data_IF_501171696651
#
_entry.id   IF_501171696651
#
_cell.length_a   1.000
_cell.length_b   1.000
_cell.length_c   1.000
_cell.angle_alpha   90.00
_cell.angle_beta   90.00
_cell.angle_gamma   90.00
#
_symmetry.space_group_name_H-M   'P 1'
#
loop_
_entity.id
_entity.type
_entity.pdbx_description
1 polymer ?
#
# COMPACT_ATOMS: atom_id res chain seq x y z
N UNK A 1 -8.61 15.67 -7.70
CA UNK A 1 -8.58 15.52 -7.38
C UNK A 1 -7.80 15.20 -6.88
N UNK A 2 -7.02 14.96 -7.19
CA UNK A 2 -6.27 14.24 -7.02
C UNK A 2 -5.29 14.97 -6.45
N UNK A 3 -5.02 15.13 -6.79
CA UNK A 3 -4.03 15.96 -6.67
C UNK A 3 -3.75 16.19 -5.38
N UNK A 4 -3.12 16.74 -5.37
CA UNK A 4 -2.94 17.66 -4.50
C UNK A 4 -3.03 16.87 -3.45
N UNK A 5 -4.16 16.29 -3.04
CA UNK A 5 -3.66 16.20 -2.25
C UNK A 5 -2.78 15.73 -0.99
N UNK A 6 -2.13 14.22 -1.90
CA UNK A 6 -0.82 13.78 -1.00
C UNK A 6 0.18 14.83 -1.06
N UNK A 7 0.81 15.75 -2.10
CA UNK A 7 1.99 16.44 -2.21
C UNK A 7 1.73 17.02 -0.59
N UNK A 8 0.47 17.53 -0.69
CA UNK A 8 0.21 18.83 0.55
C UNK A 8 0.30 17.99 2.01
N UNK A 9 0.58 16.94 1.73
CA UNK A 9 0.58 16.38 2.82
C UNK A 9 2.11 15.98 3.68
N UNK A 10 2.60 15.67 2.27
CA UNK A 10 4.03 15.20 2.44
C UNK A 10 4.86 16.85 3.33
N UNK A 11 4.49 17.81 2.27
CA UNK A 11 4.78 19.25 2.66
C UNK A 11 4.76 19.60 4.02
N UNK A 12 3.72 18.97 5.02
CA UNK A 12 3.98 19.17 6.45
C UNK A 12 4.04 18.19 7.26
N UNK A 13 5.23 17.68 6.58
CA UNK A 13 5.93 16.67 7.70
C UNK A 13 6.15 17.00 8.75
N UNK A 14 6.23 18.23 9.32
CA UNK A 14 6.92 18.40 10.28
C UNK A 14 6.05 18.07 11.44
N UNK A 15 4.93 19.56 12.17
CA UNK A 15 4.21 19.14 13.19
C UNK A 15 3.35 18.25 12.68
N UNK A 16 2.71 18.16 11.88
CA UNK A 16 1.24 17.37 11.44
C UNK A 16 1.87 15.99 10.72
N UNK A 17 3.05 15.37 11.01
CA UNK A 17 4.12 14.37 10.87
C UNK A 17 3.06 13.21 11.39
N UNK A 18 2.94 13.15 12.40
CA UNK A 18 1.83 11.99 13.16
C UNK A 18 0.41 11.77 12.56
N UNK A 19 -0.28 12.89 12.49
CA UNK A 19 -1.42 13.04 11.72
C UNK A 19 -1.38 12.73 10.55
N UNK A 20 -0.49 13.10 9.60
CA UNK A 20 -0.01 12.67 8.39
C UNK A 20 -0.28 11.34 8.01
N UNK A 21 0.40 10.88 9.02
CA UNK A 21 0.83 9.19 8.77
C UNK A 21 -0.54 8.59 9.02
N UNK A 22 -1.45 8.86 10.27
CA UNK A 22 -2.73 8.49 10.19
C UNK A 22 -3.77 8.33 8.78
N UNK A 23 -3.65 9.61 8.81
CA UNK A 23 -4.90 10.05 7.40
C UNK A 23 -4.07 9.56 5.87
N UNK A 24 -3.19 9.45 5.86
CA UNK A 24 -2.27 9.06 4.83
C UNK A 24 -2.55 6.98 4.98
N UNK A 25 -2.34 6.24 6.28
CA UNK A 25 -2.63 5.05 5.93
C UNK A 25 -4.49 5.02 5.69
N UNK A 26 -5.03 5.25 6.40
CA UNK A 26 -6.57 5.80 6.25
C UNK A 26 -7.08 5.51 4.98
N UNK A 27 -6.85 6.41 4.46
CA UNK A 27 -7.05 6.61 2.57
C UNK A 27 -6.25 5.30 1.80
N UNK A 28 -5.11 5.17 2.43
CA UNK A 28 -4.48 3.52 1.75
C UNK A 28 -5.38 2.44 1.71
N UNK A 29 -6.09 2.29 2.54
CA UNK A 29 -6.67 1.61 3.01
C UNK A 29 -7.64 0.76 1.98
N UNK A 30 -8.08 1.28 1.23
CA UNK A 30 -8.46 0.51 0.10
C UNK A 30 -7.77 -0.34 -1.28
N UNK A 31 -6.50 0.51 -1.52
CA UNK A 31 -5.61 -0.79 -2.00
C UNK A 31 -5.33 -2.26 -0.93
N UNK A 32 -5.68 -2.54 -0.23
CA UNK A 32 -5.49 -3.76 0.43
C UNK A 32 -6.52 -4.46 -0.04
N UNK A 33 -5.80 -6.34 -0.24
CA UNK A 33 -6.77 -7.13 0.01
C UNK A 33 -8.10 -7.07 0.79
N UNK A 34 -8.78 -7.87 1.08
CA UNK A 34 -9.87 -8.13 1.68
C UNK A 34 -9.72 -7.78 3.34
N UNK A 35 -9.06 -9.74 3.06
CA UNK A 35 -8.40 -10.02 4.38
C UNK A 35 -7.37 -8.90 5.59
N UNK A 36 -7.07 -7.81 4.47
CA UNK A 36 -5.64 -7.19 5.27
C UNK A 36 -6.31 -5.96 5.54
N UNK A 37 -7.32 -5.68 4.45
CA UNK A 37 -8.06 -4.39 4.58
C UNK A 37 -9.05 -4.45 6.24
N UNK A 38 -9.65 -5.69 6.37
CA UNK A 38 -10.40 -5.71 7.41
C UNK A 38 -9.45 -5.25 8.87
N UNK A 39 -8.31 -6.33 8.47
CA UNK A 39 -7.45 -6.37 10.00
C UNK A 39 -7.20 -4.94 9.98
N UNK A 40 -6.60 -4.03 8.96
CA UNK A 40 -6.50 -2.86 9.39
C UNK A 40 -7.27 -1.57 10.15
N UNK A 41 -8.66 -2.02 9.34
CA UNK A 41 -9.78 -1.32 9.77
C UNK A 41 -9.99 -1.28 11.29
N UNK A 42 -9.89 -2.76 11.45
CA UNK A 42 -9.98 -3.07 12.89
C UNK A 42 -9.18 -2.07 14.09
N UNK A 43 -7.73 -2.24 13.48
CA UNK A 43 -7.11 -1.03 14.20
C UNK A 43 -7.04 -0.51 14.02
N UNK A 44 -7.18 0.53 13.37
CA UNK A 44 -7.08 2.29 12.59
C UNK A 44 -8.65 2.91 12.93
N UNK A 45 -9.98 2.15 12.66
CA UNK A 45 -10.86 2.55 12.96
C UNK A 45 -11.69 2.28 14.37
N UNK A 46 -11.58 1.33 14.28
CA UNK A 46 -12.10 0.55 15.59
C UNK A 46 -11.53 0.45 16.68
N UNK A 47 -10.11 1.02 16.75
CA UNK A 47 -8.76 0.68 18.12
C UNK A 47 -8.91 -0.70 18.51
N UNK A 48 -9.38 -1.15 17.89
CA UNK A 48 -8.65 -2.43 18.51
C UNK A 48 -7.47 -2.85 18.82
N UNK A 49 -7.35 -4.00 20.06
CA UNK A 49 -6.15 -3.95 20.67
C UNK A 49 -5.46 -5.36 19.83
N UNK A 50 -4.62 -5.45 19.74
CA UNK A 50 -3.87 -6.65 18.90
C UNK A 50 -4.84 -8.27 19.55
N UNK A 51 -4.83 -8.21 20.73
CA UNK A 51 -5.49 -9.51 21.40
C UNK A 51 -7.07 -9.33 20.86
N UNK A 52 -7.49 -7.93 20.89
CA UNK A 52 -8.90 -8.36 20.49
C UNK A 52 -9.05 -8.89 18.83
N UNK A 53 -8.42 -8.37 18.34
CA UNK A 53 -8.07 -8.55 16.99
C UNK A 53 -7.79 -10.19 16.74
N UNK A 54 -7.07 -10.35 17.39
CA UNK A 54 -6.44 -11.81 17.37
C UNK A 54 -8.09 -12.46 17.92
N UNK A 55 -8.93 -12.00 18.95
CA UNK A 55 -9.70 -13.50 19.07
C UNK A 55 -10.49 -13.41 18.20
N UNK A 56 -11.12 -11.83 17.42
CA UNK A 56 -12.14 -12.24 16.40
C UNK A 56 -11.67 -12.76 15.49
N UNK A 57 -10.38 -12.88 14.99
CA UNK A 57 -9.86 -13.51 13.72
C UNK A 57 -9.43 -15.04 13.64
N UNK A 58 -9.68 -15.40 15.06
CA UNK A 58 -8.85 -16.85 15.33
C UNK A 58 -6.92 -16.74 15.02
N UNK A 59 -6.82 -15.65 14.55
CA UNK A 59 -5.26 -15.67 14.26
C UNK A 59 -4.45 -15.32 15.93
N UNK A 60 -3.21 -15.73 16.21
CA UNK A 60 -2.21 -15.52 17.03
C UNK A 60 -2.11 -14.05 17.25
N UNK A 61 -1.50 -13.61 18.54
CA UNK A 61 -1.78 -12.14 19.28
C UNK A 61 -0.40 -11.67 17.74
N UNK A 62 0.45 -12.03 18.36
CA UNK A 62 1.61 -12.32 17.86
C UNK A 62 1.99 -11.87 16.16
N UNK A 63 0.74 -12.66 15.68
CA UNK A 63 0.97 -13.28 14.39
C UNK A 63 0.07 -11.84 13.95
N UNK A 64 -1.24 -11.45 14.29
CA UNK A 64 -1.37 -9.93 13.95
C UNK A 64 -0.91 -8.56 14.15
N UNK A 65 -0.04 -8.69 15.54
CA UNK A 65 1.03 -7.34 15.59
C UNK A 65 1.95 -7.29 14.66
N UNK A 66 2.52 -8.53 13.80
CA UNK A 66 3.46 -8.78 12.70
C UNK A 66 2.86 -8.14 11.46
N UNK A 67 1.80 -8.47 11.04
CA UNK A 67 0.85 -8.41 9.91
C UNK A 67 0.42 -6.90 10.21
N UNK A 68 -0.11 -6.28 10.76
CA UNK A 68 0.02 -4.77 11.05
C UNK A 68 1.34 -4.35 11.02
N UNK A 69 2.21 -4.33 11.27
CA UNK A 69 3.48 -3.46 11.53
C UNK A 69 4.01 -3.88 9.84
N UNK A 70 3.81 -4.69 9.17
CA UNK A 70 4.41 -5.02 7.75
C UNK A 70 3.33 -4.00 6.75
N UNK A 71 1.76 -4.06 6.93
CA UNK A 71 0.96 -3.56 6.26
C UNK A 71 1.18 -1.92 6.51
N UNK A 72 1.27 -1.48 7.84
CA UNK A 72 1.53 -0.09 8.15
C UNK A 72 2.89 0.02 7.10
N UNK A 73 3.86 -0.68 7.11
CA UNK A 73 5.29 -0.33 6.71
C UNK A 73 4.70 -0.06 5.05
N UNK A 74 4.09 -0.91 4.79
CA UNK A 74 4.32 -1.03 3.21
C UNK A 74 2.71 0.19 2.46
N UNK A 75 2.23 0.86 3.36
CA UNK A 75 1.52 1.87 3.10
C UNK A 75 2.25 3.22 3.58
N UNK A 76 3.07 3.02 4.38
CA UNK A 76 3.91 4.47 4.33
C UNK A 76 4.51 4.46 3.78
N UNK A 77 5.91 3.50 3.85
CA UNK A 77 7.03 3.88 3.70
C UNK A 77 7.75 2.63 1.98
N UNK A 78 6.66 2.07 1.40
CA UNK A 78 7.06 0.63 0.75
C UNK A 78 7.11 1.55 -0.88
N UNK A 79 7.57 0.46 -1.41
CA UNK A 79 7.50 1.03 -3.10
C UNK A 79 6.28 1.48 -3.60
N UNK A 80 5.11 0.85 -3.22
CA UNK A 80 4.11 1.72 -3.79
C UNK A 80 3.42 2.48 -3.46
N UNK A 81 3.99 3.33 -2.07
CA UNK A 81 3.62 4.75 -2.07
C UNK A 81 5.02 5.83 -2.78
N UNK A 82 6.12 4.92 -3.44
CA UNK A 82 6.31 6.21 -4.44
C UNK A 82 6.03 5.64 -6.16
N UNK A 83 4.81 5.07 -6.19
CA UNK A 83 4.14 4.83 -7.56
C UNK A 83 2.95 5.72 -7.20
N UNK A 84 2.42 5.64 -5.79
CA UNK A 84 1.33 6.38 -5.80
C UNK A 84 1.11 7.88 -5.51
N UNK A 85 2.40 8.28 -5.05
CA UNK A 85 2.98 9.63 -5.24
C UNK A 85 3.03 10.31 -6.92
N UNK A 86 3.55 9.17 -7.72
CA UNK A 86 4.12 9.31 -8.93
C UNK A 86 2.79 9.45 -9.69
N UNK A 87 1.34 9.17 -9.26
CA UNK A 87 0.05 8.25 -9.92
C UNK A 87 -0.36 9.40 -11.35
N UNK A 88 0.04 10.23 -11.12
CA UNK A 88 -0.51 11.23 -12.38
C UNK A 88 0.57 10.71 -13.29
N UNK A 89 1.38 10.24 -13.42
CA UNK A 89 2.24 10.00 -14.24
C UNK A 89 2.24 8.23 -14.83
N UNK A 90 1.77 7.82 -14.70
CA UNK A 90 0.75 6.38 -14.06
C UNK A 90 -0.55 5.90 -14.90
N UNK A 91 -0.47 5.12 -15.71
CA UNK A 91 -1.57 4.41 -16.36
C UNK A 91 -2.63 4.12 -15.08
N UNK A 92 -3.67 3.31 -15.28
CA UNK A 92 -4.34 2.89 -14.65
C UNK A 92 -3.58 1.55 -14.22
N UNK A 93 -3.03 0.66 -15.13
CA UNK A 93 -3.33 -0.53 -15.01
C UNK A 93 -1.78 -0.11 -15.02
N UNK A 94 -0.73 0.37 -15.16
CA UNK A 94 0.72 0.67 -14.28
C UNK A 94 0.18 0.82 -12.84
N UNK A 95 -0.51 1.36 -12.41
CA UNK A 95 -0.83 1.40 -10.77
C UNK A 95 -1.48 0.72 -10.26
N UNK A 96 -2.44 -0.30 -10.69
CA UNK A 96 -2.93 -1.74 -10.60
C UNK A 96 -1.66 -2.31 -10.39
N UNK A 97 -0.77 -2.23 -11.64
CA UNK A 97 0.50 -3.90 -11.23
C UNK A 97 1.32 -3.78 -10.17
N UNK A 98 1.56 -2.05 -9.52
CA UNK A 98 2.15 -1.79 -8.73
C UNK A 98 1.80 -2.16 -7.27
N UNK A 99 0.61 -1.88 -7.02
CA UNK A 99 -0.29 -2.26 -5.89
C UNK A 99 -0.34 -3.91 -5.59
N UNK A 100 -0.80 -4.63 -7.06
CA UNK A 100 -0.59 -5.94 -6.65
C UNK A 100 1.20 -6.12 -6.79
N UNK A 101 2.00 -6.03 -7.08
CA UNK A 101 3.26 -6.36 -6.56
C UNK A 101 3.63 -6.15 -5.32
N UNK A 102 3.73 -4.82 -4.95
CA UNK A 102 4.08 -4.08 -4.27
C UNK A 102 3.55 -4.47 -2.69
N UNK A 103 2.31 -4.36 -2.56
CA UNK A 103 1.36 -4.08 -1.55
C UNK A 103 0.84 -5.59 -1.61
N UNK A 104 0.44 -5.85 -2.65
CA UNK A 104 -0.18 -7.38 -2.53
C UNK A 104 0.80 -8.71 -2.33
N UNK A 105 1.92 -8.08 -2.82
CA UNK A 105 3.06 -9.36 -2.92
C UNK A 105 2.41 -10.22 -4.12
N UNK A 106 1.56 -10.25 -5.20
CA UNK A 106 1.30 -11.54 -5.51
C UNK A 106 2.26 -11.23 -6.50
N UNK A 107 2.49 -13.10 -7.41
CA UNK A 107 3.15 -13.16 -7.84
C UNK A 107 2.82 -12.59 -9.36
N UNK A 108 3.68 -12.62 -10.52
CA UNK A 108 3.82 -12.05 -11.54
C UNK A 108 3.02 -12.59 -12.26
N UNK A 109 2.84 -14.03 -12.95
CA UNK A 109 1.82 -14.90 -13.42
C UNK A 109 0.76 -13.99 -13.16
N UNK A 110 0.19 -14.26 -11.38
CA UNK A 110 -1.02 -13.87 -10.87
C UNK A 110 -1.53 -12.81 -11.43
N UNK A 111 -0.49 -11.85 -11.49
CA UNK A 111 -0.80 -10.08 -11.83
C UNK A 111 -1.24 -10.25 -13.15
N UNK A 112 -0.62 -10.90 -13.91
CA UNK A 112 -0.93 -11.46 -15.84
C UNK A 112 -2.34 -11.13 -16.30
N UNK A 113 -2.34 -12.63 -15.14
CA UNK A 113 -3.87 -12.81 -15.04
C UNK A 113 -4.77 -12.14 -14.97
N UNK A 114 -4.86 -11.69 -13.73
CA UNK A 114 -5.26 -10.52 -13.36
C UNK A 114 -6.22 -9.24 -14.33
N UNK A 115 -4.93 -9.08 -14.72
CA UNK A 115 -5.31 -7.65 -15.49
C UNK A 115 -5.06 -7.63 -17.43
N UNK A 116 -5.16 -9.23 -17.15
CA UNK A 116 -5.72 -9.83 -18.66
C UNK A 116 -4.50 -9.27 -19.55
N UNK A 117 -3.09 -9.35 -19.05
CA UNK A 117 -2.09 -9.02 -20.19
C UNK A 117 -1.09 -10.14 -20.29
N UNK A 118 -0.08 -9.70 -21.28
CA UNK A 118 1.33 -10.86 -21.08
C UNK A 118 2.18 -10.88 -19.87
N UNK A 119 2.86 -11.94 -19.63
CA UNK A 119 3.95 -11.88 -18.55
C UNK A 119 5.49 -10.52 -18.89
N UNK A 120 5.38 -10.67 -20.20
CA UNK A 120 6.01 -9.91 -20.86
C UNK A 120 5.75 -7.92 -20.27
N UNK A 121 4.47 -8.17 -20.50
CA UNK A 121 3.45 -6.86 -20.23
C UNK A 121 3.81 -6.51 -19.03
N UNK A 122 3.85 -7.36 -17.95
CA UNK A 122 3.65 -6.94 -16.64
C UNK A 122 5.23 -7.24 -16.10
N UNK A 123 6.32 -7.76 -16.68
CA UNK A 123 7.50 -7.46 -16.35
C UNK A 123 8.09 -5.74 -17.02
N UNK A 124 7.73 -6.11 -17.87
CA UNK A 124 8.36 -4.60 -18.56
C UNK A 124 7.09 -3.08 -17.78
N UNK A 125 6.33 -3.31 -16.99
CA UNK A 125 5.63 -2.41 -16.69
C UNK A 125 6.36 -2.30 -15.13
N UNK A 126 6.79 -3.19 -14.64
CA UNK A 126 7.88 -3.53 -13.25
C UNK A 126 9.07 -2.97 -13.25
N UNK A 127 9.76 -2.94 -14.14
CA UNK A 127 11.16 -2.45 -14.61
C UNK A 127 10.82 -1.23 -14.93
N UNK A 128 9.97 -0.33 -15.30
CA UNK A 128 9.28 0.85 -15.20
C UNK A 128 9.52 1.57 -13.79
N UNK A 129 8.67 1.05 -13.46
CA UNK A 129 8.15 1.24 -11.83
C UNK A 129 9.17 0.92 -10.68
N UNK A 130 10.04 -0.15 -10.95
CA UNK A 130 11.63 0.05 -10.20
C UNK A 130 12.43 1.41 -10.42
N UNK A 131 12.58 1.22 -12.06
CA UNK A 131 13.47 2.79 -12.22
C UNK A 131 13.13 4.05 -11.10
N UNK A 132 11.35 4.23 -11.52
CA UNK A 132 11.14 5.49 -10.62
C UNK A 132 11.33 5.16 -8.88
N UNK A 133 11.25 4.00 -8.50
CA UNK A 133 11.16 3.81 -6.92
C UNK A 133 12.74 4.38 -6.75
N UNK A 134 13.80 3.36 -7.79
CA UNK A 134 15.37 3.83 -7.05
C UNK A 134 15.58 5.67 -7.60
N UNK A 135 14.67 5.79 -8.41
CA UNK A 135 15.05 7.27 -8.18
C UNK A 135 14.57 8.01 -7.42
N UNK A 136 14.24 7.86 -6.66
CA UNK A 136 13.12 8.31 -5.62
C UNK A 136 14.08 8.24 -4.53
N UNK A 137 15.08 7.08 -4.52
CA UNK A 137 15.80 7.32 -2.92
C UNK A 137 17.13 7.96 -3.38
N UNK A 138 17.84 8.89 -4.65
CA UNK A 138 18.16 9.53 -4.75
C UNK A 138 17.84 10.77 -4.48
#
# INVERSE_FOLDING_TARGET
MKIALPRMVDCQAGIGGYLDAADALESRLEFLEEKEKILMEMRLRQGATFGQIAALTGMHQSSVARQVRKLRGRLLKGAFVVCLRNREYLSDQQLGIARDRYLARLPIPLIAKKHKCTLYRVRSVLSELARLVEASRM
#
